data_IF_450187155646
#
_entry.id   IF_450187155646
#
_cell.length_a   1.000
_cell.length_b   1.000
_cell.length_c   1.000
_cell.angle_alpha   90.00
_cell.angle_beta   90.00
_cell.angle_gamma   90.00
#
_symmetry.space_group_name_H-M   'P 1'
#
loop_
_entity.id
_entity.type
_entity.pdbx_description
1 polymer ?
#
# COMPACT_ATOMS: atom_id res chain seq x y z
N UNK A 1 4.51 3.22 -9.09
CA UNK A 1 2.51 4.23 -8.64
C UNK A 1 3.62 5.49 -8.67
N UNK A 2 3.38 6.30 -9.74
CA UNK A 2 3.84 7.50 -9.16
C UNK A 2 2.42 8.52 -9.65
N UNK A 3 2.34 10.00 -8.37
CA UNK A 3 1.50 10.88 -8.85
C UNK A 3 0.74 11.18 -9.89
N UNK A 4 1.51 11.01 -10.46
CA UNK A 4 0.84 11.35 -12.47
C UNK A 4 -0.19 10.42 -12.89
N UNK A 5 0.53 9.06 -12.26
CA UNK A 5 -0.49 8.14 -12.19
C UNK A 5 -1.44 7.78 -11.86
N UNK A 6 -1.85 8.20 -10.93
CA UNK A 6 -3.30 8.11 -10.19
C UNK A 6 -4.41 9.45 -10.37
N UNK A 7 -5.22 9.14 -10.70
CA UNK A 7 -6.24 9.22 -11.48
C UNK A 7 -7.21 10.29 -10.23
N UNK A 8 -6.89 11.84 -10.92
CA UNK A 8 -7.22 12.79 -10.35
C UNK A 8 -7.06 13.04 -8.63
N UNK A 9 -7.39 13.99 -7.70
CA UNK A 9 -7.13 13.37 -6.24
C UNK A 9 -5.68 15.12 -5.95
N UNK A 10 -6.08 16.04 -7.17
CA UNK A 10 -4.84 16.95 -7.55
C UNK A 10 -4.75 17.73 -6.09
N UNK A 11 -5.67 18.15 -4.92
CA UNK A 11 -5.77 19.00 -3.92
C UNK A 11 -5.21 18.10 -2.94
N UNK A 12 -4.96 16.50 -2.78
CA UNK A 12 -4.76 15.58 -1.73
C UNK A 12 -3.04 15.49 -2.02
N UNK A 13 -3.00 15.38 -3.75
CA UNK A 13 -1.65 15.04 -4.06
C UNK A 13 -0.68 16.25 -3.58
N UNK A 14 -1.16 17.34 -4.05
CA UNK A 14 -0.11 18.99 -3.73
C UNK A 14 0.08 18.54 -2.27
N UNK A 15 -0.94 18.52 -1.18
CA UNK A 15 -1.25 18.39 0.40
C UNK A 15 0.49 17.19 0.66
N UNK A 16 -0.09 16.40 0.18
CA UNK A 16 1.33 15.18 0.53
C UNK A 16 2.49 15.58 0.00
N UNK A 17 2.21 16.00 -1.17
CA UNK A 17 3.88 16.51 -2.00
C UNK A 17 4.83 17.45 -0.74
N UNK A 18 3.57 18.98 -0.78
CA UNK A 18 3.97 19.84 0.32
C UNK A 18 4.90 18.92 1.71
N UNK A 19 3.76 18.23 2.21
CA UNK A 19 4.06 17.90 3.63
C UNK A 19 5.44 17.16 3.70
N UNK A 20 5.70 16.37 2.67
CA UNK A 20 6.93 15.63 2.32
C UNK A 20 8.38 17.07 1.93
N UNK A 21 7.89 17.97 1.17
CA UNK A 21 9.14 18.78 1.11
C UNK A 21 9.51 19.91 1.90
N UNK A 22 8.22 19.77 3.44
CA UNK A 22 8.67 20.79 4.48
C UNK A 22 9.25 19.88 5.73
N UNK A 23 9.25 18.54 5.30
CA UNK A 23 10.00 17.66 6.38
C UNK A 23 8.50 17.08 7.37
N UNK A 24 7.51 17.48 7.04
CA UNK A 24 6.46 17.51 8.09
C UNK A 24 5.56 16.14 7.74
N UNK A 25 5.56 14.89 7.88
CA UNK A 25 5.19 13.21 7.62
C UNK A 25 4.52 13.02 9.05
N UNK A 26 3.41 13.14 9.34
CA UNK A 26 2.85 12.86 9.99
C UNK A 26 2.85 11.11 10.49
N UNK A 27 2.94 10.65 11.65
CA UNK A 27 3.62 9.60 12.26
C UNK A 27 2.19 8.29 11.85
N UNK A 28 0.86 8.89 11.52
CA UNK A 28 -0.23 7.98 11.42
C UNK A 28 -1.20 8.67 10.89
N UNK A 29 -1.57 8.33 9.34
CA UNK A 29 -2.59 9.43 8.40
C UNK A 29 -3.28 8.10 7.67
N UNK A 30 -5.08 8.49 7.99
CA UNK A 30 -6.08 7.73 7.56
C UNK A 30 -6.26 8.47 6.25
N UNK A 31 -6.22 7.51 5.37
CA UNK A 31 -6.63 7.83 3.68
C UNK A 31 -8.44 7.29 3.59
N UNK A 32 -9.22 8.06 3.29
CA UNK A 32 -10.79 7.83 3.42
C UNK A 32 -11.17 8.03 1.88
N UNK A 33 -12.10 6.75 1.64
CA UNK A 33 -12.83 7.21 -0.21
C UNK A 33 -13.64 5.95 -0.60
N UNK A 34 -14.68 6.42 -1.10
CA UNK A 34 -15.62 5.40 -1.49
C UNK A 34 -14.75 4.27 -2.69
N UNK A 35 -14.88 3.07 -2.99
CA UNK A 35 -14.47 2.12 -3.54
C UNK A 35 -14.53 2.54 -4.72
N UNK A 36 -13.24 2.11 -5.29
CA UNK A 36 -12.34 3.17 -6.59
C UNK A 36 -11.99 4.11 -6.38
N UNK A 37 -11.98 4.84 -5.62
CA UNK A 37 -11.83 6.15 -5.27
C UNK A 37 -10.39 6.36 -5.63
N UNK A 38 -9.72 5.17 -5.51
CA UNK A 38 -7.71 5.15 -5.82
C UNK A 38 -6.90 5.59 -4.31
N UNK A 39 -7.59 5.13 -3.39
CA UNK A 39 -7.27 5.16 -1.49
C UNK A 39 -5.26 4.66 -1.78
N UNK A 40 -6.12 3.33 -2.38
CA UNK A 40 -4.40 2.47 -2.51
C UNK A 40 -3.53 2.78 -3.29
N UNK A 41 -3.72 3.79 -4.59
CA UNK A 41 -3.27 3.75 -5.77
C UNK A 41 -2.22 5.15 -5.18
N UNK A 42 -3.33 6.43 -4.40
CA UNK A 42 -2.72 7.28 -3.95
C UNK A 42 -1.66 7.12 -2.54
N UNK A 43 -1.99 5.61 -1.95
CA UNK A 43 -1.07 5.94 -0.41
C UNK A 43 0.11 5.08 -1.16
N UNK A 44 0.11 4.23 -2.15
CA UNK A 44 1.62 3.76 -2.84
C UNK A 44 2.05 5.06 -3.59
N UNK A 45 1.83 5.78 -4.48
CA UNK A 45 2.06 7.12 -5.24
C UNK A 45 2.92 7.91 -3.71
N UNK A 46 2.06 8.25 -2.42
CA UNK A 46 2.66 8.85 -1.39
C UNK A 46 4.11 8.11 -0.88
N UNK A 47 4.36 6.91 -0.53
CA UNK A 47 4.83 6.53 -0.03
C UNK A 47 6.36 5.97 -0.99
N UNK A 48 5.87 6.08 -2.57
CA UNK A 48 7.07 6.13 -3.76
C UNK A 48 7.70 7.53 -3.66
N UNK A 49 6.80 8.76 -2.99
CA UNK A 49 7.14 10.21 -2.71
C UNK A 49 8.25 10.06 -2.04
N UNK A 50 7.82 9.61 -0.74
CA UNK A 50 8.71 9.76 0.43
C UNK A 50 10.17 9.03 0.28
N UNK A 51 9.74 7.85 0.02
CA UNK A 51 11.30 7.13 0.12
C UNK A 51 12.21 7.23 -1.43
N UNK A 52 11.61 7.78 -2.39
CA UNK A 52 12.38 8.75 -4.01
C UNK A 52 13.97 9.40 -3.56
N UNK A 53 14.90 8.78 -3.62
CA UNK A 53 16.06 9.60 -3.54
C UNK A 53 16.37 10.76 -4.52
N UNK A 54 15.71 10.27 -5.87
CA UNK A 54 15.54 12.21 -7.01
C UNK A 54 14.48 12.47 -7.01
N UNK A 55 13.63 12.47 -6.19
CA UNK A 55 12.52 13.34 -6.12
C UNK A 55 12.54 14.72 -6.85
N UNK A 56 11.49 15.27 -7.79
CA UNK A 56 10.94 16.68 -7.71
C UNK A 56 10.61 17.30 -7.12
N UNK A 57 9.76 18.52 -7.41
CA UNK A 57 8.77 18.88 -6.68
C UNK A 57 7.40 18.36 -7.21
N UNK A 58 7.64 17.67 -8.20
CA UNK A 58 6.34 17.32 -8.79
C UNK A 58 5.89 16.05 -8.81
N UNK A 59 7.03 15.05 -8.31
CA UNK A 59 6.91 13.59 -8.25
C UNK A 59 7.88 13.02 -7.93
N UNK A 60 7.67 11.41 -7.61
CA UNK A 60 8.75 10.57 -7.32
C UNK A 60 9.71 10.74 -9.08
N UNK A 61 10.82 10.23 -8.78
CA UNK A 61 11.79 9.74 -10.69
C UNK A 61 11.03 8.76 -11.08
N UNK A 62 10.63 7.63 -10.62
CA UNK A 62 10.02 5.98 -11.23
C UNK A 62 11.16 5.38 -11.09
N UNK A 63 12.26 5.72 -11.65
CA UNK A 63 13.77 5.05 -12.24
C UNK A 63 15.01 4.53 -10.87
N UNK A 64 14.94 4.97 -10.15
CA UNK A 64 16.07 4.96 -8.61
C UNK A 64 15.47 3.37 -8.48
N UNK A 65 16.58 3.05 -6.91
CA UNK A 65 16.55 1.90 -6.78
C UNK A 65 14.89 1.80 -5.73
N UNK A 66 14.99 2.55 -5.09
CA UNK A 66 13.73 2.95 -4.27
C UNK A 66 12.42 2.67 -4.95
N UNK A 67 12.06 3.46 -5.99
CA UNK A 67 11.26 3.77 -6.64
C UNK A 67 10.49 2.61 -7.47
N UNK A 68 11.82 1.50 -8.22
CA UNK A 68 11.37 0.28 -8.69
C UNK A 68 10.98 -0.47 -7.36
N UNK A 69 11.56 -0.73 -6.45
CA UNK A 69 11.18 -1.75 -5.27
C UNK A 69 10.01 -1.53 -4.58
N UNK A 70 9.41 -0.31 -4.44
CA UNK A 70 8.02 0.12 -4.35
C UNK A 70 6.90 0.04 -5.52
N UNK A 71 7.45 0.38 -6.71
CA UNK A 71 6.41 -0.53 -7.59
C UNK A 71 6.37 -1.56 -7.88
N UNK A 72 7.55 -2.45 -7.43
CA UNK A 72 7.77 -3.89 -7.91
C UNK A 72 6.68 -4.51 -6.14
N UNK A 73 6.24 -3.27 -5.27
CA UNK A 73 5.97 -3.93 -3.96
C UNK A 73 6.62 -4.69 -3.20
N UNK A 74 7.58 -4.62 -3.23
CA UNK A 74 9.25 -5.35 -2.47
C UNK A 74 10.29 -4.29 -1.73
N UNK A 75 10.05 -3.09 -1.69
CA UNK A 75 10.73 -1.95 -0.80
C UNK A 75 10.80 -2.90 0.83
N UNK A 76 11.96 -3.00 1.44
CA UNK A 76 12.53 -3.64 2.87
C UNK A 76 11.27 -2.92 3.56
N UNK A 77 11.43 -1.11 3.49
CA UNK A 77 11.13 -0.47 4.61
C UNK A 77 9.20 -0.60 4.55
N UNK A 78 8.92 -0.81 3.60
CA UNK A 78 7.36 -0.78 3.57
C UNK A 78 6.87 -2.47 3.50
N UNK A 79 6.04 -2.42 4.81
CA UNK A 79 5.93 -3.24 5.17
C UNK A 79 3.71 -3.26 4.65
N UNK A 80 3.14 -4.29 4.17
CA UNK A 80 1.88 -4.23 3.68
C UNK A 80 0.89 -5.25 4.93
N UNK A 81 -0.12 -4.57 5.38
CA UNK A 81 -0.88 -5.79 6.28
C UNK A 81 -2.52 -5.64 5.21
N UNK A 82 -3.37 -6.52 5.29
CA UNK A 82 -4.82 -6.77 4.60
C UNK A 82 -5.16 -7.42 5.28
N UNK A 83 -6.54 -7.11 5.42
CA UNK A 83 -8.10 -8.57 5.26
C UNK A 83 -7.22 -10.08 4.77
N UNK A 84 -7.65 -10.66 5.13
CA UNK A 84 -7.77 -12.01 4.28
C UNK A 84 -8.77 -13.06 5.14
N UNK A 85 -9.36 -14.36 4.29
CA UNK A 85 -10.03 -15.05 4.58
C UNK A 85 -9.36 -15.90 5.49
N UNK A 86 -9.17 -16.39 7.41
CA UNK A 86 -7.96 -17.38 7.93
C UNK A 86 -8.44 -18.56 7.37
N UNK A 87 -7.48 -19.38 6.95
CA UNK A 87 -7.26 -21.11 6.98
C UNK A 87 -6.74 -21.75 7.88
N UNK A 88 -7.18 -22.41 8.61
CA UNK A 88 -5.95 -22.70 9.47
C UNK A 88 -4.30 -23.97 8.37
N UNK A 89 -4.08 -24.00 9.38
CA UNK A 89 -2.57 -24.76 8.13
C UNK A 89 -2.06 -24.11 6.46
N UNK A 90 -2.50 -23.08 5.93
CA UNK A 90 -2.86 -22.26 4.60
C UNK A 90 -2.56 -20.91 4.83
N UNK A 91 -3.82 -20.33 5.61
CA UNK A 91 -3.47 -18.53 5.62
C UNK A 91 -3.73 -18.28 7.10
N UNK A 92 -2.24 -17.84 7.45
CA UNK A 92 -2.00 -17.59 9.19
C UNK A 92 -2.24 -16.00 9.11
N UNK A 93 -0.82 -15.69 8.32
CA UNK A 93 -0.47 -14.20 8.48
C UNK A 93 -0.62 -13.84 6.62
N UNK A 94 -0.25 -12.24 6.81
CA UNK A 94 -0.41 -11.95 5.17
C UNK A 94 0.71 -12.17 4.80
N UNK A 95 2.11 -12.84 5.32
CA UNK A 95 2.79 -13.58 4.45
C UNK A 95 2.71 -14.33 3.30
N UNK A 96 1.66 -15.01 4.01
CA UNK A 96 1.00 -16.75 3.64
C UNK A 96 0.32 -16.64 2.01
N UNK A 97 -0.45 -15.01 2.55
CA UNK A 97 -1.37 -14.98 1.06
C UNK A 97 -0.42 -13.48 0.23
N UNK A 98 0.50 -13.12 0.26
CA UNK A 98 1.17 -11.53 0.00
C UNK A 98 1.85 -12.24 -1.42
N UNK A 99 1.80 -13.16 -2.15
CA UNK A 99 2.16 -13.24 -3.03
C UNK A 99 1.48 -13.00 -4.34
N UNK A 100 -0.21 -13.53 -3.89
CA UNK A 100 -1.62 -13.32 -4.72
C UNK A 100 -1.80 -12.07 -3.88
N UNK A 101 -1.77 -11.55 -3.09
CA UNK A 101 -2.08 -10.14 -3.08
C UNK A 101 -1.20 -8.93 -3.85
N UNK A 102 0.19 -8.98 -4.10
CA UNK A 102 1.08 -8.59 -4.67
C UNK A 102 0.67 -8.21 -6.28
N UNK A 103 0.40 -9.69 -6.93
CA UNK A 103 0.03 -9.96 -8.11
C UNK A 103 -1.39 -8.76 -8.88
N UNK A 104 -2.37 -9.41 -7.28
CA UNK A 104 -3.31 -8.77 -7.54
C UNK A 104 -3.55 -6.65 -8.08
N UNK A 105 -2.64 -6.69 -6.83
CA UNK A 105 -2.34 -4.73 -6.57
C UNK A 105 -1.48 -4.52 -7.62
N UNK A 106 -0.73 -5.58 -8.67
CA UNK A 106 0.20 -4.66 -9.62
C UNK A 106 -0.84 -4.95 -10.79
N UNK A 107 -1.63 -5.62 -11.07
CA UNK A 107 -2.52 -5.61 -11.94
C UNK A 107 -3.81 -4.86 -11.97
N UNK A 108 -4.15 -4.64 -10.77
CA UNK A 108 -5.24 -3.28 -10.57
C UNK A 108 -5.03 -3.13 -9.00
N UNK A 109 -4.37 -1.69 -9.61
CA UNK A 109 -4.16 -0.76 -7.97
C UNK A 109 -5.47 -0.11 -7.18
N UNK A 110 -6.84 -0.21 -8.14
CA UNK A 110 -8.29 -0.06 -7.78
C UNK A 110 -8.60 -1.12 -7.10
N UNK A 111 -8.40 -2.21 -7.12
CA UNK A 111 -8.98 -3.56 -6.33
C UNK A 111 -9.35 -3.07 -5.17
N UNK A 112 -10.85 -3.40 -5.37
CA UNK A 112 -11.79 -3.41 -3.70
C UNK A 112 -11.65 -4.48 -3.12
N UNK A 113 -12.23 -4.85 -1.92
CA UNK A 113 -12.22 -5.60 -0.68
C UNK A 113 -12.80 -6.86 -1.05
N UNK A 114 -14.07 -7.21 -2.11
CA UNK A 114 -14.78 -7.89 -2.30
C UNK A 114 -14.47 -8.55 -3.87
N UNK A 115 -13.38 -7.97 -4.39
CA UNK A 115 -12.77 -8.34 -5.69
C UNK A 115 -11.26 -9.60 -4.92
N UNK A 116 -10.94 -8.67 -4.01
CA UNK A 116 -9.79 -9.21 -3.56
C UNK A 116 -10.23 -10.62 -2.50
N UNK A 117 -11.59 -10.72 -2.16
CA UNK A 117 -12.14 -12.07 -1.35
C UNK A 117 -12.06 -12.79 -2.27
N UNK A 118 -12.70 -12.31 -3.62
CA UNK A 118 -13.07 -13.22 -4.96
C UNK A 118 -11.84 -14.22 -5.17
N UNK A 119 -10.40 -13.50 -5.47
CA UNK A 119 -9.40 -14.10 -5.77
C UNK A 119 -8.88 -14.81 -5.08
N UNK A 120 -9.05 -15.04 -3.98
CA UNK A 120 -9.11 -15.99 -2.28
C UNK A 120 -10.14 -17.17 -2.62
N UNK A 121 -11.44 -17.27 -3.34
CA UNK A 121 -12.37 -17.90 -2.87
C UNK A 121 -12.97 -18.01 -1.99
N UNK A 122 -12.77 -16.66 -1.56
CA UNK A 122 -13.62 -16.46 0.02
C UNK A 122 -14.87 -15.71 -0.46
N UNK A 123 -15.94 -15.33 -1.21
CA UNK A 123 -16.21 -14.07 -1.22
C UNK A 123 -17.59 -14.69 -0.13
N UNK A 124 -17.83 -15.98 0.56
CA UNK A 124 -18.54 -16.00 1.58
C UNK A 124 -18.13 -15.77 3.24
N UNK A 125 -17.34 -15.42 3.20
CA UNK A 125 -15.95 -15.69 4.21
C UNK A 125 -15.39 -14.10 4.24
N UNK A 126 -15.80 -13.50 5.69
CA UNK A 126 -14.97 -12.38 6.31
C UNK A 126 -13.51 -12.27 6.47
N UNK A 127 -12.73 -11.74 5.90
CA UNK A 127 -11.33 -10.64 5.85
C UNK A 127 -11.06 -10.82 7.09
N UNK A 128 -10.11 -10.77 7.89
CA UNK A 128 -9.71 -10.24 9.03
C UNK A 128 -7.97 -9.90 9.01
N UNK A 129 -7.92 -9.26 9.75
CA UNK A 129 -6.42 -8.67 9.96
C UNK A 129 -5.59 -9.34 11.49
N UNK A 130 -5.04 -10.54 11.89
CA UNK A 130 -5.25 -11.42 12.78
C UNK A 130 -3.97 -10.32 13.79
N UNK A 131 -3.99 -10.30 14.96
CA UNK A 131 -3.81 -10.04 16.28
C UNK A 131 -2.10 -10.03 16.36
N UNK A 132 -1.48 -11.56 15.57
CA UNK A 132 -0.67 -11.63 15.15
C UNK A 132 0.35 -10.53 14.29
N UNK A 133 -0.31 -10.38 12.89
CA UNK A 133 0.25 -9.08 12.34
C UNK A 133 0.51 -7.81 12.94
N UNK A 134 -0.25 -7.59 13.86
CA UNK A 134 -0.33 -6.23 14.94
C UNK A 134 1.37 -6.45 15.67
N UNK A 135 1.72 -7.62 16.26
CA UNK A 135 2.86 -7.89 16.42
C UNK A 135 3.96 -8.10 15.80
N UNK A 136 3.65 -8.69 14.98
CA UNK A 136 5.05 -8.44 13.49
C UNK A 136 5.23 -7.35 13.31
N UNK A 137 4.06 -6.35 13.40
CA UNK A 137 4.29 -4.95 12.89
C UNK A 137 5.12 -4.11 13.86
N UNK A 138 4.75 -4.19 15.38
CA UNK A 138 5.52 -3.67 16.59
C UNK A 138 6.73 -3.90 16.53
N UNK A 139 7.30 -5.84 16.25
CA UNK A 139 8.53 -5.91 16.24
C UNK A 139 9.19 -5.57 15.32
N UNK A 140 8.78 -4.98 13.88
CA UNK A 140 9.49 -4.70 12.35
C UNK A 140 9.88 -2.97 13.01
N UNK A 141 9.29 -2.63 13.68
CA UNK A 141 9.22 -0.69 13.66
C UNK A 141 10.27 -0.56 14.99
N UNK A 142 10.58 -1.79 15.78
CA UNK A 142 11.13 -1.47 17.22
C UNK A 142 12.41 -1.93 16.63
N UNK A 143 12.98 -2.41 15.25
CA UNK A 143 14.39 -2.62 15.35
C UNK A 143 14.80 -1.71 14.38
#
# INVERSE_FOLDING_TARGET
>A
MRFADVIGQDILKQRMRHGVQVGRIPHAQLILGSEGSGNMALALAYIQYILCSERSAEDSCGLCGSCKKVSALIHPDVHYTFPFPRKAGEMEQCSDVYPQWREAIKEDTYLNYEDWMQLLNAENKQGNIPTKELRNIIKNVSL
#
